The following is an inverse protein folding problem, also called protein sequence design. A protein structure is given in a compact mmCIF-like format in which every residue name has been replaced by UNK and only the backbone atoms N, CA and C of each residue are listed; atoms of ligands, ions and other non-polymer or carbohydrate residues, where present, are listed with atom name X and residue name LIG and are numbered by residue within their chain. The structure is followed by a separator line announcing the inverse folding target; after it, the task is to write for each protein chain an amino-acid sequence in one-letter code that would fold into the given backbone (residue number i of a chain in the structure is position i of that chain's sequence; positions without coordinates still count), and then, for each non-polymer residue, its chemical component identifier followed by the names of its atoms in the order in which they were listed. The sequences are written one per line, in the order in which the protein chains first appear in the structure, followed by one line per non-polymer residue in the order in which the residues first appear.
data_IF_363324219561
#
_entry.id   IF_363324219561
#
_cell.length_a   1.000
_cell.length_b   1.000
_cell.length_c   1.000
_cell.angle_alpha   90.00
_cell.angle_beta   90.00
_cell.angle_gamma   90.00
#
_symmetry.space_group_name_H-M   'P 1'
#
loop_
_entity.id
_entity.type
_entity.pdbx_description
1 polymer ?
#
# COMPACT_ATOMS: atom_id res chain seq x y z
N UNK A 1 -3.74 17.56 19.09
CA UNK A 1 -3.76 17.01 17.50
C UNK A 1 -5.37 17.07 17.03
N UNK A 2 -6.50 16.91 16.73
CA UNK A 2 -7.50 17.66 16.52
C UNK A 2 -7.68 19.07 16.00
N UNK A 3 -7.55 19.77 17.31
CA UNK A 3 -7.29 20.95 17.70
C UNK A 3 -6.66 22.03 16.74
N UNK A 4 -5.12 21.34 16.70
CA UNK A 4 -4.59 22.40 15.69
C UNK A 4 -5.22 21.72 14.60
N UNK A 5 -5.47 20.66 14.26
CA UNK A 5 -5.56 20.27 12.36
C UNK A 5 -7.30 21.17 12.30
N UNK A 6 -7.98 21.73 13.33
CA UNK A 6 -9.01 22.18 12.77
C UNK A 6 -8.41 23.98 12.29
N UNK A 7 -7.56 24.63 13.51
CA UNK A 7 -7.15 25.83 13.19
C UNK A 7 -6.01 25.94 11.76
N UNK A 8 -5.70 24.72 11.37
CA UNK A 8 -5.22 24.60 9.97
C UNK A 8 -6.15 24.73 8.94
N UNK A 9 -7.11 24.99 9.14
CA UNK A 9 -8.40 24.68 7.67
C UNK A 9 -8.46 25.67 6.96
N UNK A 10 -7.93 26.96 7.42
CA UNK A 10 -7.20 27.79 6.25
C UNK A 10 -6.78 27.52 4.97
N UNK A 11 -5.20 26.87 5.85
CA UNK A 11 -4.16 26.48 4.78
C UNK A 11 -4.78 24.91 4.38
N UNK A 12 -5.71 24.31 4.45
CA UNK A 12 -6.62 23.43 3.80
C UNK A 12 -7.15 23.76 2.54
N UNK A 13 -7.99 25.15 2.98
CA UNK A 13 -8.76 25.75 1.57
C UNK A 13 -7.73 26.28 0.45
N UNK A 14 -6.98 26.38 0.30
CA UNK A 14 -5.82 26.92 -0.01
C UNK A 14 -4.89 25.25 -0.33
N UNK A 15 -4.74 24.61 -0.26
CA UNK A 15 -4.20 23.25 -0.77
C UNK A 15 -5.60 23.16 -1.43
N UNK A 16 -6.61 22.65 -1.10
CA UNK A 16 -8.13 22.53 -1.85
C UNK A 16 -8.32 23.33 -3.13
N UNK A 17 -7.91 24.60 -3.18
CA UNK A 17 -7.80 25.31 -4.34
C UNK A 17 -6.66 25.30 -5.24
N UNK A 18 -5.45 24.43 -4.56
CA UNK A 18 -4.12 24.51 -5.31
C UNK A 18 -4.85 22.82 -6.56
N UNK A 19 -4.99 22.18 -5.09
CA UNK A 19 -5.52 20.25 -5.85
C UNK A 19 -6.62 20.65 -7.36
N UNK A 20 -7.31 21.16 -6.68
CA UNK A 20 -8.79 22.30 -7.46
C UNK A 20 -8.29 22.09 -9.11
N UNK A 21 -7.62 23.67 -9.04
CA UNK A 21 -6.70 23.76 -9.75
C UNK A 21 -5.86 23.20 -11.14
N UNK A 22 -4.79 22.45 -10.56
CA UNK A 22 -4.41 21.34 -11.19
C UNK A 22 -5.21 20.27 -11.50
N UNK A 23 -6.22 19.41 -11.04
CA UNK A 23 -6.88 18.93 -11.68
C UNK A 23 -7.46 18.99 -13.46
N UNK A 24 -8.16 20.90 -12.83
CA UNK A 24 -8.52 21.32 -13.78
C UNK A 24 -7.97 21.38 -14.93
N UNK A 25 -6.80 21.91 -15.17
CA UNK A 25 -5.24 21.89 -15.86
C UNK A 25 -5.27 20.14 -17.04
N UNK A 26 -5.36 19.25 -15.74
CA UNK A 26 -5.56 18.32 -16.57
C UNK A 26 -6.92 17.84 -17.22
N UNK A 27 -7.65 18.12 -16.55
CA UNK A 27 -9.08 17.67 -17.49
C UNK A 27 -8.99 18.50 -18.68
N UNK A 28 -8.34 19.86 -18.50
CA UNK A 28 -8.76 20.90 -19.88
C UNK A 28 -7.52 20.30 -20.90
N UNK A 29 -6.67 19.47 -20.59
CA UNK A 29 -5.74 18.65 -21.43
C UNK A 29 -4.46 20.15 -21.54
N UNK A 30 -4.39 21.35 -20.84
CA UNK A 30 -3.43 22.23 -20.48
C UNK A 30 -1.81 21.32 -19.91
N UNK A 31 -2.37 20.17 -19.13
CA UNK A 31 -1.29 19.84 -18.74
C UNK A 31 -1.37 18.06 -19.37
N UNK A 32 0.31 17.85 -20.10
CA UNK A 32 0.14 16.99 -20.78
C UNK A 32 -0.24 15.85 -19.39
N UNK A 33 -0.68 14.37 -20.42
CA UNK A 33 -0.85 13.27 -19.78
C UNK A 33 -0.31 12.07 -20.79
N UNK A 34 0.25 11.51 -20.89
CA UNK A 34 1.19 10.16 -21.70
C UNK A 34 -0.01 8.63 -21.74
N UNK A 35 -0.26 7.91 -22.68
CA UNK A 35 -0.47 6.58 -22.71
C UNK A 35 1.26 5.89 -23.16
N UNK A 36 1.15 4.91 -22.68
CA UNK A 36 1.90 3.60 -23.40
C UNK A 36 1.21 2.70 -24.06
N UNK A 37 2.57 2.34 -24.91
CA UNK A 37 1.95 0.74 -25.63
C UNK A 37 1.70 -0.39 -25.21
N UNK A 38 2.28 -0.52 -23.52
CA UNK A 38 2.06 -1.57 -22.47
C UNK A 38 1.01 -0.94 -21.99
N UNK A 39 0.14 -2.28 -21.29
CA UNK A 39 -0.97 -2.11 -20.19
C UNK A 39 -0.66 -1.44 -18.83
N UNK A 40 -0.98 -0.34 -18.84
CA UNK A 40 -0.81 0.32 -17.33
C UNK A 40 -1.55 0.12 -16.06
N UNK A 41 -1.27 -0.54 -15.12
CA UNK A 41 -2.38 -0.61 -14.11
C UNK A 41 -1.79 0.11 -12.99
N UNK A 42 -2.94 0.71 -12.28
CA UNK A 42 -2.95 1.68 -10.98
C UNK A 42 -3.25 1.49 -10.51
N UNK A 43 -2.39 1.18 -8.90
CA UNK A 43 -2.89 1.50 -7.52
C UNK A 43 -2.87 2.35 -6.47
N UNK A 44 -3.88 3.22 -5.92
CA UNK A 44 -3.46 4.08 -5.28
C UNK A 44 -5.07 4.42 -4.33
N UNK A 45 -4.86 5.48 -3.43
CA UNK A 45 -5.61 6.17 -2.77
C UNK A 45 -5.78 7.55 -2.88
N UNK A 46 -7.02 8.52 -2.16
CA UNK A 46 -7.04 9.70 -2.36
C UNK A 46 -6.59 10.45 -1.26
N UNK A 47 -6.49 9.43 0.00
CA UNK A 47 -5.97 10.08 0.96
C UNK A 47 -4.28 9.18 1.67
N UNK A 48 -3.91 10.74 2.39
CA UNK A 48 -2.79 10.02 3.21
C UNK A 48 -2.84 8.89 4.10
N UNK A 49 -1.94 8.06 4.42
CA UNK A 49 -1.98 6.92 5.28
C UNK A 49 -2.04 5.53 4.54
N UNK A 50 -2.24 4.55 5.45
CA UNK A 50 -2.23 3.48 5.09
C UNK A 50 -3.96 2.62 4.92
N UNK A 51 -4.32 2.37 3.41
CA UNK A 51 -5.36 1.96 3.13
C UNK A 51 -5.17 1.00 2.49
N UNK A 52 -4.09 0.11 2.79
CA UNK A 52 -3.77 -1.48 2.30
C UNK A 52 -3.27 -1.48 0.50
N UNK A 53 -2.40 -0.67 0.63
CA UNK A 53 -1.79 0.19 -1.41
C UNK A 53 -0.74 -1.51 -1.35
N UNK A 54 -0.09 -1.99 -1.03
CA UNK A 54 1.25 -2.32 -0.77
C UNK A 54 0.65 -4.17 -0.58
N UNK A 55 -0.17 -4.27 0.11
CA UNK A 55 -1.07 -5.69 0.05
C UNK A 55 -1.87 -5.85 -1.38
N UNK A 56 -2.43 -4.92 -1.72
CA UNK A 56 -3.05 -4.58 -3.35
C UNK A 56 -2.01 -5.45 -4.14
N UNK A 57 -1.00 -4.34 -4.56
CA UNK A 57 -0.52 -4.73 -5.27
C UNK A 57 0.50 -5.62 -5.26
N UNK A 58 0.58 -6.23 -4.15
CA UNK A 58 1.20 -7.92 -3.92
C UNK A 58 -0.08 -8.79 -4.34
N UNK A 59 -1.08 -8.55 -4.01
CA UNK A 59 -2.96 -9.60 -4.48
C UNK A 59 -2.54 -9.89 -5.60
N UNK A 60 -2.36 -8.26 -6.68
CA UNK A 60 -2.02 -8.45 -7.71
C UNK A 60 -1.02 -9.01 -8.50
N UNK A 61 0.23 -9.10 -7.86
CA UNK A 61 1.70 -9.66 -8.59
C UNK A 61 1.21 -11.20 -8.84
N UNK A 62 0.70 -11.78 -7.22
CA UNK A 62 0.48 -13.14 -7.06
C UNK A 62 -0.55 -13.51 -8.09
N UNK A 63 -1.50 -12.67 -8.62
CA UNK A 63 -2.54 -13.64 -9.38
C UNK A 63 -2.31 -13.11 -10.89
N UNK A 64 -1.41 -12.67 -11.03
CA UNK A 64 -0.69 -12.29 -12.72
C UNK A 64 0.48 -12.62 -12.54
N UNK A 65 1.32 -12.65 -12.17
CA UNK A 65 3.15 -12.81 -12.28
C UNK A 65 3.09 -14.44 -12.97
N UNK A 66 2.09 -14.98 -13.20
CA UNK A 66 1.86 -16.63 -13.63
C UNK A 66 1.67 -16.42 -14.92
N UNK A 67 1.16 -15.90 -15.54
CA UNK A 67 0.10 -15.55 -16.82
C UNK A 67 0.96 -14.15 -17.88
N UNK A 68 1.71 -13.40 -17.45
CA UNK A 68 1.88 -12.26 -17.79
C UNK A 68 2.91 -11.50 -17.16
N UNK A 69 3.65 -11.27 -18.14
CA UNK A 69 5.15 -10.43 -17.69
C UNK A 69 5.00 -9.27 -17.14
N UNK A 70 5.31 -9.08 -15.78
CA UNK A 70 5.03 -8.18 -15.21
C UNK A 70 6.34 -6.91 -14.55
N UNK A 71 6.15 -6.07 -14.66
CA UNK A 71 6.89 -4.99 -13.58
C UNK A 71 6.53 -3.96 -12.81
N UNK A 72 6.82 -3.91 -11.62
CA UNK A 72 6.16 -2.77 -10.67
C UNK A 72 7.01 -2.06 -10.54
N UNK A 73 6.44 -0.46 -11.07
CA UNK A 73 6.90 1.23 -10.84
C UNK A 73 6.53 1.46 -9.96
N UNK A 74 7.16 1.53 -8.60
CA UNK A 74 7.02 2.12 -7.23
C UNK A 74 7.84 3.40 -7.18
N UNK A 75 7.67 4.25 -6.13
CA UNK A 75 8.39 5.64 -6.20
C UNK A 75 9.48 5.69 -5.23
N UNK A 76 9.92 4.84 -4.71
CA UNK A 76 10.76 4.69 -3.71
C UNK A 76 10.77 5.90 -2.64
N UNK A 77 10.06 5.72 -1.86
CA UNK A 77 9.54 6.69 -0.91
C UNK A 77 10.62 6.72 0.52
N UNK A 78 11.61 7.85 0.37
CA UNK A 78 12.19 7.83 1.02
C UNK A 78 13.45 7.35 1.03
N UNK A 79 13.76 7.08 -0.51
CA UNK A 79 15.54 6.56 -0.53
C UNK A 79 15.80 7.46 -0.84
N UNK A 80 17.49 7.56 -0.90
CA UNK A 80 18.51 8.59 -1.35
C UNK A 80 18.60 8.28 -2.63
N UNK A 81 18.72 7.42 -3.36
CA UNK A 81 19.21 7.20 -4.62
C UNK A 81 18.20 8.15 -5.46
N UNK A 82 18.28 8.60 -6.79
CA UNK A 82 17.66 9.41 -7.86
C UNK A 82 17.64 8.70 -9.03
N UNK A 83 16.63 9.24 -9.83
CA UNK A 83 16.54 8.37 -11.60
C UNK A 83 15.93 6.76 -11.49
N UNK A 84 15.79 6.51 -12.68
CA UNK A 84 14.74 4.91 -12.52
C UNK A 84 16.27 4.00 -11.94
N UNK A 85 15.98 3.00 -11.38
CA UNK A 85 16.73 2.19 -11.11
C UNK A 85 15.99 0.66 -10.37
N UNK A 86 16.31 -0.38 -10.86
CA UNK A 86 15.59 -1.67 -10.87
C UNK A 86 16.20 -2.09 -9.29
N UNK A 87 15.24 -2.39 -8.98
CA UNK A 87 15.21 -2.63 -6.99
C UNK A 87 15.83 -4.49 -7.06
N UNK A 88 16.89 -4.41 -6.85
CA UNK A 88 17.70 -5.86 -6.20
C UNK A 88 17.14 -6.37 -4.69
N UNK A 89 17.11 -8.00 -4.83
CA UNK A 89 16.95 -8.44 -3.68
C UNK A 89 17.84 -7.94 -2.74
N UNK A 90 19.16 -7.70 -2.80
CA UNK A 90 20.35 -7.51 -2.10
C UNK A 90 20.43 -5.48 -1.46
N UNK A 91 19.86 -4.92 -2.49
CA UNK A 91 19.29 -3.41 -2.33
C UNK A 91 19.55 -3.40 -0.92
N UNK A 92 19.54 -1.78 -0.56
CA UNK A 92 19.59 -1.48 0.87
C UNK A 92 18.13 -0.41 0.89
N UNK A 93 17.51 -0.65 1.79
CA UNK A 93 16.11 0.09 2.06
C UNK A 93 16.28 2.22 1.76
N UNK A 94 18.19 2.32 1.79
CA UNK A 94 18.34 3.68 1.65
C UNK A 94 18.14 4.05 -0.02
N UNK A 95 18.70 2.74 -0.65
CA UNK A 95 18.50 2.92 -2.24
C UNK A 95 17.34 2.62 -2.86
N UNK A 96 16.59 1.80 -1.97
CA UNK A 96 15.08 1.47 -2.86
C UNK A 96 13.95 1.72 -2.25
N UNK A 97 13.67 2.27 -0.97
CA UNK A 97 12.88 2.21 0.05
C UNK A 97 12.32 0.94 0.32
N UNK A 98 11.66 0.79 1.44
CA UNK A 98 10.63 -0.32 1.97
C UNK A 98 10.09 -1.19 1.24
N UNK A 99 9.19 0.02 0.86
CA UNK A 99 8.11 -1.13 -0.37
C UNK A 99 8.59 -1.93 -0.92
N UNK A 100 9.34 -1.19 -2.01
CA UNK A 100 9.85 -2.14 -3.40
C UNK A 100 10.72 -2.93 -2.85
N UNK A 101 11.33 -2.99 -2.04
CA UNK A 101 12.33 -4.12 -1.53
C UNK A 101 11.64 -5.13 -0.94
N UNK A 102 10.75 -5.00 -0.55
CA UNK A 102 9.83 -6.07 0.35
C UNK A 102 9.11 -6.57 -0.89
N UNK A 103 8.66 -6.07 -1.78
CA UNK A 103 8.03 -6.69 -3.30
C UNK A 103 9.10 -7.46 -4.18
N UNK A 104 10.40 -7.05 -4.23
CA UNK A 104 11.21 -7.67 -5.05
C UNK A 104 11.84 -8.71 -4.37
N UNK A 105 12.26 -9.06 -2.95
CA UNK A 105 12.43 -10.07 -2.18
C UNK A 105 10.87 -11.16 -2.08
N UNK A 106 9.75 -10.55 -1.86
CA UNK A 106 8.90 -11.89 -1.96
C UNK A 106 8.49 -12.32 -3.46
N UNK A 107 8.92 -11.30 -4.43
CA UNK A 107 8.51 -11.80 -5.34
C UNK A 107 9.57 -11.81 -6.53
N UNK A 108 10.79 -12.77 -6.39
CA UNK A 108 11.76 -12.54 -7.43
C UNK A 108 11.88 -13.07 -8.47
N UNK A 109 10.39 -13.27 -9.00
CA UNK A 109 10.06 -13.75 -10.76
C UNK A 109 9.88 -12.37 -11.39
N UNK A 110 9.30 -11.46 -10.16
CA UNK A 110 8.81 -10.11 -11.61
C UNK A 110 10.47 -9.25 -11.29
N UNK A 111 10.07 -8.26 -12.66
CA UNK A 111 10.97 -7.01 -12.20
C UNK A 111 10.17 -5.98 -11.41
N UNK A 112 11.12 -5.17 -9.78
CA UNK A 112 10.44 -4.24 -9.53
C UNK A 112 11.48 -2.91 -9.86
N UNK A 113 10.73 -1.42 -9.85
CA UNK A 113 11.57 -0.58 -10.54
C UNK A 113 11.18 0.58 -9.43
N UNK A 114 11.93 1.61 -9.33
CA UNK A 114 11.53 2.89 -8.43
C UNK A 114 12.27 4.14 -9.56
N UNK A 115 11.34 5.29 -9.65
CA UNK A 115 11.58 6.44 -10.12
C UNK A 115 10.17 7.17 -9.64
N UNK A 116 10.92 8.63 -9.23
CA UNK A 116 10.23 9.62 -8.62
C UNK A 116 9.31 10.31 -9.85
N UNK A 117 9.67 10.31 -11.56
CA UNK A 117 9.06 10.06 -12.38
C UNK A 117 8.26 8.75 -13.36
N UNK A 118 7.05 8.60 -13.12
CA UNK A 118 6.75 7.64 -13.34
C UNK A 118 6.93 7.69 -15.33
N UNK A 119 6.26 8.70 -15.86
CA UNK A 119 6.56 8.37 -17.42
C UNK A 119 7.99 8.49 -18.28
N UNK A 120 9.12 8.53 -17.03
CA UNK A 120 10.01 8.00 -17.81
C UNK A 120 10.75 6.67 -17.00
N UNK A 121 9.98 6.36 -15.88
CA UNK A 121 10.11 5.31 -15.39
C UNK A 121 9.25 4.59 -16.45
N UNK A 122 8.25 4.51 -17.00
CA UNK A 122 7.59 3.69 -17.55
C UNK A 122 8.09 3.05 -18.75
N UNK A 123 8.71 4.38 -19.35
CA UNK A 123 9.45 4.40 -21.20
C UNK A 123 10.63 3.61 -20.88
N UNK A 124 11.64 3.83 -19.69
CA UNK A 124 12.74 2.64 -19.45
C UNK A 124 12.30 0.94 -19.42
N UNK A 125 11.23 0.80 -18.89
CA UNK A 125 10.42 -0.06 -18.32
C UNK A 125 10.37 -1.24 -19.58
N UNK A 126 9.39 -0.46 -20.43
CA UNK A 126 9.23 -0.74 -21.72
C UNK A 126 10.09 -0.96 -23.23
N UNK A 127 11.02 0.02 -22.73
CA UNK A 127 12.07 -0.41 -23.64
C UNK A 127 13.28 -1.62 -23.13
N UNK A 128 13.48 -2.07 -21.80
CA UNK A 128 14.36 -2.81 -21.40
C UNK A 128 13.46 -4.20 -21.28
N UNK A 129 12.63 -4.25 -20.72
CA UNK A 129 11.41 -5.50 -20.45
C UNK A 129 10.63 -5.67 -21.39
N UNK A 130 10.03 -5.13 -22.18
CA UNK A 130 9.11 -5.36 -22.84
C UNK A 130 7.87 -6.10 -21.86
N UNK A 131 7.29 -5.37 -20.85
CA UNK A 131 6.42 -6.13 -20.10
C UNK A 131 5.18 -6.25 -20.79
N UNK A 132 4.13 -7.48 -20.62
CA UNK A 132 2.71 -7.47 -20.79
C UNK A 132 2.26 -5.96 -19.79
N UNK A 133 2.11 -6.33 -18.32
CA UNK A 133 1.62 -5.52 -17.71
C UNK A 133 3.03 -4.14 -16.98
N UNK A 134 2.46 -2.85 -16.65
CA UNK A 134 3.21 -2.85 -15.76
C UNK A 134 1.97 -1.85 -14.70
N UNK A 135 2.80 -2.57 -13.53
CA UNK A 135 2.07 -2.25 -12.25
C UNK A 135 2.36 -0.88 -11.11
N UNK A 136 2.14 -0.09 -11.33
CA UNK A 136 1.88 1.68 -10.49
C UNK A 136 1.70 1.36 -9.29
N UNK A 137 2.58 1.32 -8.47
CA UNK A 137 2.21 1.88 -6.59
C UNK A 137 2.13 3.03 -6.45
N UNK A 138 1.12 3.02 -5.37
CA UNK A 138 0.73 4.47 -5.22
C UNK A 138 0.69 5.49 -6.27
N UNK A 139 0.06 5.41 -6.90
CA UNK A 139 0.69 6.28 -8.86
C UNK A 139 -1.40 7.12 -8.81
N UNK A 140 -2.26 7.02 -8.26
CA UNK A 140 -3.16 7.56 -8.23
C UNK A 140 -3.16 9.56 -8.64
N UNK A 141 -2.57 9.81 -7.89
CA UNK A 141 -2.56 11.05 -8.47
C UNK A 141 -1.24 11.66 -9.39
N UNK A 142 -0.86 10.60 -9.61
CA UNK A 142 0.38 10.89 -11.04
C UNK A 142 -0.82 10.92 -12.46
N UNK A 143 -1.74 11.95 -12.65
CA UNK A 143 -1.98 12.21 -13.87
C UNK A 143 -0.95 12.82 -15.10
N UNK A 144 0.64 12.83 -14.97
CA UNK A 144 0.70 12.68 -16.30
C UNK A 144 1.34 11.32 -17.00
N UNK A 145 0.55 10.42 -16.58
CA UNK A 145 0.15 8.70 -16.77
C UNK A 145 -1.39 8.62 -17.42
N UNK A 146 -1.37 7.80 -18.02
CA UNK A 146 -2.94 7.39 -18.60
C UNK A 146 -2.79 5.62 -18.63
N UNK A 147 -3.40 5.75 -17.50
CA UNK A 147 -3.70 4.19 -16.92
C UNK A 147 -4.54 3.43 -17.49
N UNK A 148 -4.87 2.28 -18.17
CA UNK A 148 -5.29 1.50 -18.92
C UNK A 148 -6.38 1.06 -17.86
N UNK A 149 -5.92 0.50 -16.61
CA UNK A 149 -6.98 0.52 -15.29
C UNK A 149 -6.42 1.39 -14.62
N UNK A 150 -7.51 1.65 -13.43
CA UNK A 150 -7.04 2.37 -12.09
C UNK A 150 -7.79 1.69 -10.72
N UNK A 151 -7.12 0.82 -9.78
CA UNK A 151 -7.98 0.59 -8.55
C UNK A 151 -8.12 1.97 -7.36
N UNK A 152 -8.61 2.26 -7.10
CA UNK A 152 -8.81 3.45 -5.35
C UNK A 152 -9.58 2.33 -4.13
N UNK A 153 -8.28 2.73 -3.74
CA UNK A 153 -8.17 2.07 -2.66
C UNK A 153 -9.01 2.97 -1.53
N UNK A 154 -10.07 2.70 -0.66
CA UNK A 154 -10.66 3.82 0.36
C UNK A 154 -10.50 3.06 1.81
N UNK A 155 -10.18 2.97 3.04
CA UNK A 155 -10.31 2.37 4.07
C UNK A 155 -12.08 2.54 4.84
N UNK A 156 -12.62 1.24 5.27
CA UNK A 156 -14.07 1.11 5.89
C UNK A 156 -14.15 2.31 6.86
N UNK A 157 -13.43 2.08 8.11
CA UNK A 157 -13.69 2.88 8.82
C UNK A 157 -13.14 4.49 8.42
N UNK A 158 -12.20 5.01 6.93
CA UNK A 158 -12.06 6.21 6.92
C UNK A 158 -11.91 6.50 5.21
N UNK A 159 -13.47 6.58 5.04
CA UNK A 159 -13.82 6.28 3.48
C UNK A 159 -13.36 7.95 2.88
N UNK A 160 -12.77 8.32 1.45
CA UNK A 160 -12.83 9.08 0.98
C UNK A 160 -13.84 10.61 0.90
N UNK A 161 -15.20 9.59 0.76
CA UNK A 161 -16.04 10.31 0.77
C UNK A 161 -16.45 11.52 2.02
N UNK A 162 -16.01 11.31 3.56
CA UNK A 162 -16.30 11.72 4.38
C UNK A 162 -15.12 13.01 5.24
N UNK A 163 -14.08 12.86 4.37
CA UNK A 163 -12.68 13.21 4.50
C UNK A 163 -12.46 14.68 3.75
N UNK A 164 -11.33 15.29 4.70
CA UNK A 164 -10.99 16.69 4.04
C UNK A 164 -9.55 16.86 3.18
N UNK A 165 -9.52 17.72 3.00
CA UNK A 165 -8.13 17.70 2.50
C UNK A 165 -6.91 18.21 3.69
N UNK A 166 -6.10 17.76 3.41
CA UNK A 166 -4.89 18.24 4.08
C UNK A 166 -4.83 19.28 4.12
N UNK A 167 -4.35 20.02 5.39
CA UNK A 167 -3.65 19.45 7.03
C UNK A 167 -5.06 19.38 7.65
N UNK A 168 -6.37 19.78 7.64
CA UNK A 168 -7.62 19.26 8.45
C UNK A 168 -8.08 17.77 8.52
N UNK A 169 -7.78 17.34 7.10
CA UNK A 169 -8.34 15.98 7.41
C UNK A 169 -6.98 15.07 6.33
N UNK A 170 -7.15 13.88 6.09
CA UNK A 170 -6.29 13.48 5.32
C UNK A 170 -6.54 13.31 3.52
N UNK A 171 -7.35 13.74 2.80
CA UNK A 171 -7.22 13.88 1.59
C UNK A 171 -6.13 14.51 0.78
N UNK A 172 -5.48 13.70 0.06
CA UNK A 172 -4.20 14.07 -0.61
C UNK A 172 -4.76 15.34 -2.32
N UNK A 173 -6.38 14.68 -2.37
CA UNK A 173 -6.85 14.65 -3.60
C UNK A 173 -8.32 15.01 -4.10
N UNK A 174 -8.54 15.90 -4.84
CA UNK A 174 -10.48 16.05 -4.61
C UNK A 174 -11.23 14.64 -4.52
N UNK A 175 -12.35 14.08 -3.65
CA UNK A 175 -13.53 13.25 -3.46
C UNK A 175 -13.47 12.81 -5.16
N UNK A 176 -13.97 13.53 -6.01
CA UNK A 176 -14.45 13.32 -7.60
C UNK A 176 -13.64 13.05 -7.72
N UNK A 177 -12.29 12.32 -7.92
CA UNK A 177 -11.42 11.93 -8.84
C UNK A 177 -11.31 10.74 -8.31
N UNK A 178 -11.77 9.80 -7.63
CA UNK A 178 -12.50 8.69 -7.27
C UNK A 178 -13.31 8.38 -9.08
N UNK A 179 -13.56 9.18 -9.29
CA UNK A 179 -13.85 8.75 -11.55
C UNK A 179 -13.79 8.12 -11.84
N UNK A 180 -12.69 8.56 -11.65
CA UNK A 180 -11.49 8.05 -12.77
C UNK A 180 -11.24 6.51 -12.33
N UNK A 181 -11.13 6.05 -11.07
CA UNK A 181 -11.04 4.52 -10.98
C UNK A 181 -12.11 3.77 -11.90
N UNK A 182 -11.26 2.63 -12.48
CA UNK A 182 -12.02 1.43 -13.00
C UNK A 182 -12.74 0.72 -11.68
N UNK A 183 -12.07 0.61 -10.64
CA UNK A 183 -12.65 0.16 -9.41
C UNK A 183 -12.44 0.77 -8.10
N UNK A 184 -13.20 0.51 -7.51
CA UNK A 184 -12.86 1.40 -6.11
C UNK A 184 -13.48 0.27 -5.18
N UNK A 185 -12.35 -0.02 -4.41
CA UNK A 185 -12.00 -1.29 -2.79
C UNK A 185 -11.75 -0.59 -2.20
N UNK A 186 -12.87 -0.89 -1.38
CA UNK A 186 -13.15 -0.85 0.06
C UNK A 186 -12.05 -1.39 0.97
N UNK A 187 -11.22 -1.17 2.02
CA UNK A 187 -10.24 -1.86 2.46
C UNK A 187 -10.34 -1.94 3.67
N UNK A 188 -9.76 -3.00 4.38
CA UNK A 188 -10.28 -3.01 5.92
C UNK A 188 -11.27 -3.28 6.40
N UNK A 189 -12.32 -4.06 5.32
CA UNK A 189 -13.66 -4.28 5.68
C UNK A 189 -13.87 -5.75 7.20
N UNK A 190 -14.42 -5.38 8.07
CA UNK A 190 -14.94 -6.83 8.67
C UNK A 190 -15.32 -7.67 8.16
N UNK A 191 -14.95 -9.08 8.77
CA UNK A 191 -15.09 -10.28 7.74
C UNK A 191 -16.55 -10.21 7.86
N UNK A 192 -17.69 -10.03 8.70
CA UNK A 192 -18.45 -10.51 9.03
C UNK A 192 -19.83 -9.42 8.08
N UNK A 193 -19.22 -8.62 7.64
CA UNK A 193 -19.98 -7.26 6.93
C UNK A 193 -21.17 -7.74 5.91
N UNK A 194 -22.39 -6.99 6.72
CA UNK A 194 -23.90 -7.23 6.22
C UNK A 194 -23.75 -6.76 4.48
N UNK A 195 -24.86 -7.65 4.18
CA UNK A 195 -25.14 -6.59 2.61
C UNK A 195 -25.80 -4.94 2.63
N UNK A 196 -26.26 -4.62 3.80
CA UNK A 196 -26.77 -3.71 4.13
C UNK A 196 -26.05 -2.70 4.35
N UNK A 197 -24.79 -2.83 5.14
CA UNK A 197 -23.45 -1.83 5.27
C UNK A 197 -22.89 -1.60 4.05
N UNK A 198 -22.49 -2.58 3.32
CA UNK A 198 -21.81 -2.67 1.51
C UNK A 198 -22.99 -1.45 0.69
N UNK A 199 -24.37 -1.83 1.01
CA UNK A 199 -25.15 -1.00 0.40
C UNK A 199 -24.81 0.84 0.78
N UNK A 200 -24.78 0.74 2.15
CA UNK A 200 -24.93 1.94 2.82
C UNK A 200 -23.23 2.91 2.19
N UNK A 201 -22.51 1.78 2.15
CA UNK A 201 -20.91 2.93 1.56
C UNK A 201 -21.23 2.85 0.41
N UNK A 202 -21.17 2.04 -0.68
CA UNK A 202 -21.99 2.26 -2.00
C UNK A 202 -22.73 3.59 -2.38
N UNK A 203 -23.82 4.01 -1.07
CA UNK A 203 -24.26 4.98 -1.60
C UNK A 203 -23.14 5.97 -1.01
N UNK A 204 -22.71 6.00 -0.06
CA UNK A 204 -22.00 6.95 0.67
C UNK A 204 -20.52 7.49 -0.32
N UNK A 205 -20.13 6.91 -0.98
CA UNK A 205 -18.76 6.73 -2.09
C UNK A 205 -19.86 7.50 -3.33
N UNK A 206 -20.54 7.31 -3.88
CA UNK A 206 -21.42 7.87 -4.88
C UNK A 206 -20.12 7.34 -6.39
N UNK A 207 -20.47 6.30 -6.43
CA UNK A 207 -19.33 5.67 -7.81
C UNK A 207 -20.29 5.98 -9.07
N UNK A 208 -19.07 6.14 -10.41
CA UNK A 208 -20.54 6.92 -11.47
C UNK A 208 -20.99 4.88 -11.84
N UNK A 209 -21.58 5.27 -12.51
CA UNK A 209 -22.47 4.73 -13.52
C UNK A 209 -21.98 3.60 -13.87
N UNK A 210 -21.93 2.11 -13.59
CA UNK A 210 -21.17 1.24 -14.21
C UNK A 210 -20.06 0.68 -13.06
N UNK A 211 -19.34 1.96 -12.26
CA UNK A 211 -18.21 2.01 -11.67
C UNK A 211 -18.45 0.71 -10.95
N UNK A 212 -17.05 -0.40 -10.49
CA UNK A 212 -17.60 -1.46 -9.83
C UNK A 212 -16.68 -0.92 -8.08
N UNK A 213 -17.71 -1.31 -7.27
CA UNK A 213 -16.99 -1.36 -5.86
C UNK A 213 -17.27 -2.92 -4.99
N UNK A 214 -15.92 -2.74 -4.47
CA UNK A 214 -15.62 -4.47 -3.97
C UNK A 214 -15.13 -3.84 -2.63
N UNK A 215 -15.39 -4.97 -1.69
CA UNK A 215 -14.79 -4.69 -0.39
C UNK A 215 -13.65 -6.05 -0.15
N UNK A 216 -12.83 -6.01 0.72
CA UNK A 216 -11.74 -6.57 0.99
C UNK A 216 -11.52 -6.46 2.78
N UNK A 217 -11.26 -7.05 3.73
CA UNK A 217 -10.64 -7.29 5.06
C UNK A 217 -8.96 -7.64 4.69
N UNK A 218 -8.14 -6.84 5.88
CA UNK A 218 -7.39 -7.12 5.66
C UNK A 218 -7.11 -8.65 6.69
N UNK A 219 -6.08 -9.77 6.27
CA UNK A 219 -5.87 -10.58 7.22
C UNK A 219 -4.49 -10.92 6.97
N UNK A 220 -3.88 -11.54 8.12
CA UNK A 220 -2.54 -12.05 8.34
C UNK A 220 -2.63 -13.22 8.41
N UNK A 221 -1.31 -13.72 7.52
CA UNK A 221 -0.86 -15.16 8.03
C UNK A 221 -0.50 -15.42 9.15
N UNK A 222 -0.81 -17.06 9.15
CA UNK A 222 -0.69 -17.70 10.62
C UNK A 222 0.83 -18.03 10.58
N UNK A 223 1.74 -18.11 9.21
CA UNK A 223 3.25 -18.53 9.06
C UNK A 223 3.79 -17.17 9.15
N UNK A 224 4.67 -17.13 10.40
CA UNK A 224 5.96 -15.41 10.08
C UNK A 224 7.14 -16.26 9.69
N UNK A 225 7.28 -15.26 8.46
CA UNK A 225 8.73 -15.37 7.78
C UNK A 225 9.93 -14.96 8.30
N UNK A 226 10.43 -15.49 8.63
CA UNK A 226 12.20 -14.53 9.02
C UNK A 226 13.16 -15.07 8.49
N UNK A 227 14.21 -14.55 8.54
CA UNK A 227 15.57 -15.12 8.39
C UNK A 227 16.53 -16.52 8.71
N UNK A 228 15.96 -16.81 9.70
CA UNK A 228 16.37 -17.80 10.18
C UNK A 228 14.50 -19.07 10.20
N UNK A 229 13.98 -18.90 9.01
CA UNK A 229 12.97 -19.73 8.83
C UNK A 229 11.74 -19.59 9.02
N UNK A 230 10.78 -20.20 8.91
CA UNK A 230 9.37 -20.17 9.18
C UNK A 230 8.46 -20.06 10.80
N UNK A 231 8.05 -19.34 11.23
CA UNK A 231 7.69 -19.37 12.75
C UNK A 231 6.04 -19.37 12.43
N UNK A 232 5.25 -20.33 12.92
CA UNK A 232 4.15 -20.39 13.23
C UNK A 232 3.26 -19.42 14.46
N UNK A 233 2.48 -18.46 14.45
CA UNK A 233 1.80 -17.65 15.38
C UNK A 233 1.61 -18.49 16.34
N UNK A 234 1.06 -20.24 15.93
CA UNK A 234 0.29 -20.92 17.32
C UNK A 234 1.34 -21.52 17.77
N UNK A 235 2.66 -21.17 17.21
CA UNK A 235 3.67 -21.93 17.91
C UNK A 235 4.63 -20.66 19.52
N UNK A 236 3.35 -19.74 18.95
CA UNK A 236 3.96 -18.84 20.44
C UNK A 236 2.94 -18.30 21.17
N UNK A 237 1.28 -19.49 21.17
CA UNK A 237 0.39 -19.35 21.99
C UNK A 237 1.10 -19.85 23.88
N UNK A 238 0.83 -18.73 24.52
CA UNK A 238 1.76 -19.09 25.86
C UNK A 238 2.81 -18.76 26.34
N UNK A 239 3.53 -18.36 24.93
CA UNK A 239 4.86 -17.88 25.20
C UNK A 239 4.94 -15.76 24.54
N UNK A 240 5.79 -15.53 25.99
CA UNK A 240 6.07 -14.15 25.41
C UNK A 240 7.03 -13.56 24.26
N UNK A 241 6.79 -12.92 23.65
CA UNK A 241 7.60 -12.41 22.59
C UNK A 241 7.53 -10.94 22.63
N UNK A 242 8.81 -10.21 21.51
CA UNK A 242 8.68 -9.16 21.54
C UNK A 242 7.81 -8.35 20.16
N UNK A 243 6.73 -7.49 20.53
CA UNK A 243 6.86 -6.85 19.03
C UNK A 243 7.19 -5.70 18.83
N UNK A 244 7.55 -5.66 17.82
CA UNK A 244 8.14 -3.83 17.55
C UNK A 244 7.26 -3.51 16.20
N UNK A 245 7.18 -1.92 16.10
CA UNK A 245 6.66 -1.29 15.05
C UNK A 245 6.69 -0.20 15.03
N UNK A 246 6.99 0.40 13.77
CA UNK A 246 7.59 1.43 13.18
C UNK A 246 6.70 2.04 12.12
N UNK A 247 5.52 2.00 12.09
CA UNK A 247 4.58 2.09 10.99
C UNK A 247 3.31 2.85 11.76
N UNK A 248 2.90 4.04 10.99
CA UNK A 248 1.92 5.02 11.06
C UNK A 248 0.48 4.91 11.87
N UNK A 249 0.24 3.17 11.89
CA UNK A 249 -0.48 2.87 12.84
C UNK A 249 -0.61 1.28 13.06
N UNK A 250 -0.01 0.79 14.20
CA UNK A 250 0.01 -0.22 14.79
C UNK A 250 -0.96 -0.93 15.21
N UNK A 251 -2.36 -0.11 15.35
CA UNK A 251 -3.25 -0.84 16.49
C UNK A 251 -4.30 -1.86 15.63
N UNK A 252 -4.55 -2.18 14.35
CA UNK A 252 -5.40 -3.11 14.20
C UNK A 252 -4.17 -4.81 14.41
N UNK A 253 -2.97 -4.36 14.28
CA UNK A 253 -2.07 -5.73 14.18
C UNK A 253 -1.99 -6.02 16.13
N UNK A 254 -1.98 -5.24 16.84
CA UNK A 254 -1.93 -5.04 17.96
C UNK A 254 -3.35 -5.90 18.50
N UNK A 255 -4.72 -5.27 18.21
CA UNK A 255 -5.83 -5.67 18.06
C UNK A 255 -6.27 -7.21 17.79
N UNK A 256 -5.57 -7.63 16.62
CA UNK A 256 -5.66 -8.85 15.97
C UNK A 256 -4.78 -9.87 17.08
N UNK A 257 -3.44 -9.25 17.54
CA UNK A 257 -2.50 -10.54 18.61
C UNK A 257 -3.43 -10.39 19.44
N UNK A 258 -3.96 -9.43 20.50
CA UNK A 258 -4.91 -9.45 21.98
C UNK A 258 -5.84 -10.23 21.47
N UNK A 259 -6.69 -10.10 20.56
CA UNK A 259 -7.35 -11.23 20.31
C UNK A 259 -7.37 -12.35 19.93
N UNK A 260 -6.20 -13.00 19.74
CA UNK A 260 -5.98 -14.42 19.80
C UNK A 260 -5.14 -14.64 20.99
N UNK A 261 -5.30 -13.94 22.29
CA UNK A 261 -4.66 -14.28 23.49
C UNK A 261 -3.04 -14.36 23.42
N UNK A 262 -2.45 -13.76 22.61
CA UNK A 262 -1.20 -13.72 22.23
C UNK A 262 -0.64 -12.64 23.69
N UNK A 263 0.97 -13.14 24.17
CA UNK A 263 1.64 -12.30 25.23
C UNK A 263 2.45 -12.07 24.38
N UNK A 264 2.71 -10.27 24.59
CA UNK A 264 3.86 -9.43 23.92
C UNK A 264 4.04 -8.22 24.89
N UNK A 265 5.20 -8.17 24.55
CA UNK A 265 5.74 -6.53 24.80
C UNK A 265 5.75 -6.19 23.72
N UNK A 266 5.12 -4.52 23.96
CA UNK A 266 5.12 -3.70 22.60
C UNK A 266 5.93 -2.85 22.67
N UNK A 267 6.70 -2.51 21.68
CA UNK A 267 7.63 -1.42 21.31
C UNK A 267 7.39 -0.70 19.96
N UNK A 268 6.95 0.43 20.42
CA UNK A 268 6.21 1.39 19.40
C UNK A 268 7.39 2.57 19.21
N UNK A 269 7.24 2.72 17.72
CA UNK A 269 8.12 3.53 17.18
C UNK A 269 7.63 4.65 16.04
N UNK A 270 8.21 5.04 16.03
CA UNK A 270 7.51 6.28 14.91
C UNK A 270 7.37 5.94 13.07
N UNK A 271 7.17 6.57 12.59
CA UNK A 271 6.89 5.94 10.95
C UNK A 271 7.91 6.24 10.35
N UNK A 272 8.52 4.85 9.80
CA UNK A 272 10.03 4.87 9.10
C UNK A 272 11.13 4.88 10.23
N UNK A 273 10.98 4.86 11.08
CA UNK A 273 11.92 4.69 12.28
C UNK A 273 13.62 4.00 11.82
N UNK A 274 14.17 4.36 12.07
CA UNK A 274 15.68 4.17 11.35
C UNK A 274 15.94 3.55 13.29
N UNK A 275 16.45 2.19 12.74
CA UNK A 275 16.98 1.36 14.91
C UNK A 275 18.66 2.18 14.55
N UNK A 276 18.79 2.33 15.81
CA UNK A 276 19.88 2.55 16.68
C UNK A 276 20.57 1.42 16.60
N UNK A 277 21.82 1.76 16.97
CA UNK A 277 22.52 -0.04 17.31
C UNK A 277 22.25 -0.65 18.97
N UNK A 278 21.98 1.00 19.67
CA UNK A 278 21.64 0.38 21.25
C UNK A 278 20.29 -0.08 20.64
N UNK A 279 19.29 -0.09 20.16
CA UNK A 279 17.89 -0.61 20.09
C UNK A 279 18.17 -2.03 19.65
N UNK A 280 19.19 -2.10 18.80
CA UNK A 280 19.49 -3.33 17.93
C UNK A 280 19.69 -4.28 18.95
N UNK A 281 21.07 -4.08 19.70
CA UNK A 281 21.34 -4.83 20.95
C UNK A 281 20.66 -5.13 22.05
N UNK A 282 19.72 -4.37 22.30
CA UNK A 282 18.69 -4.49 22.68
C UNK A 282 17.33 -5.45 22.47
N UNK A 283 17.23 -4.95 21.21
CA UNK A 283 16.31 -6.30 20.68
C UNK A 283 16.75 -7.99 20.01
N UNK A 284 18.50 -7.98 19.91
CA UNK A 284 18.76 -9.19 19.93
C UNK A 284 18.96 -9.91 21.42
N UNK A 285 19.23 -8.75 22.33
CA UNK A 285 18.93 -9.96 23.27
C UNK A 285 17.62 -10.44 23.62
N UNK A 286 16.40 -10.44 22.81
CA UNK A 286 15.26 -10.70 23.57
C UNK A 286 14.99 -12.26 22.45
N UNK A 287 13.92 -13.54 23.19
CA UNK A 287 14.14 -14.58 22.64
C UNK A 287 13.22 -14.72 20.85
N UNK A 288 12.53 -14.11 20.80
CA UNK A 288 11.69 -13.71 19.58
C UNK A 288 11.12 -11.86 19.71
N UNK A 289 11.62 -11.77 17.94
CA UNK A 289 11.31 -10.37 18.08
C UNK A 289 10.04 -10.10 16.74
N UNK A 290 8.91 -10.23 16.66
CA UNK A 290 7.73 -10.25 15.72
C UNK A 290 7.54 -8.31 15.11
N UNK A 291 7.89 -8.54 14.04
CA UNK A 291 7.56 -7.06 13.63
C UNK A 291 6.81 -7.10 12.33
N UNK A 292 6.54 -6.24 11.37
CA UNK A 292 5.78 -5.79 9.89
C UNK A 292 6.85 -6.07 9.29
N UNK A 293 5.91 -6.65 7.98
CA UNK A 293 7.03 -6.43 6.59
C UNK A 293 7.58 -5.44 6.23
N UNK A 294 6.83 -4.21 6.22
CA UNK A 294 7.79 -2.99 5.79
C UNK A 294 9.27 -2.92 7.29
N UNK A 295 8.57 -2.79 8.44
CA UNK A 295 10.06 -3.09 9.51
C UNK A 295 11.28 -4.08 9.35
N UNK A 296 10.69 -5.26 9.60
CA UNK A 296 11.39 -6.33 8.95
C UNK A 296 12.30 -5.95 7.65
N UNK A 297 12.00 -5.02 6.87
CA UNK A 297 12.85 -4.69 5.52
C UNK A 297 13.84 -4.01 5.89
N UNK A 298 13.96 -3.19 7.37
CA UNK A 298 15.12 -2.49 8.09
C UNK A 298 16.24 -3.23 8.95
N UNK A 299 14.93 -4.25 9.43
CA UNK A 299 15.99 -4.85 10.38
C UNK A 299 16.76 -5.62 10.68
N UNK A 300 16.35 -6.70 8.50
CA UNK A 300 16.41 -7.95 8.27
C UNK A 300 18.14 -7.97 8.40
N UNK A 301 18.89 -7.21 8.23
CA UNK A 301 20.71 -7.31 7.76
C UNK A 301 21.36 -7.10 9.04
N UNK A 302 20.54 -6.67 10.08
CA UNK A 302 20.69 -6.24 11.65
C UNK A 302 20.05 -7.26 12.84
N UNK A 303 19.42 -8.22 12.74
CA UNK A 303 18.36 -8.88 13.25
C UNK A 303 17.67 -9.65 13.19
N UNK A 304 18.79 -10.81 12.55
CA UNK A 304 18.55 -12.49 12.46
C UNK A 304 17.51 -13.05 13.21
N UNK A 305 17.47 -12.82 14.46
CA UNK A 305 15.94 -13.57 15.17
C UNK A 305 14.63 -12.82 14.82
N UNK A 306 14.23 -12.09 14.07
CA UNK A 306 13.29 -11.16 13.98
C UNK A 306 12.49 -11.82 13.03
N UNK A 307 11.34 -11.76 13.26
CA UNK A 307 10.07 -12.50 12.09
C UNK A 307 9.02 -11.26 11.70
N UNK A 308 8.51 -11.81 10.82
CA UNK A 308 7.50 -10.49 9.98
C UNK A 308 6.27 -11.32 10.06
N UNK A 309 4.97 -10.57 10.34
CA UNK A 309 3.95 -10.99 9.81
C UNK A 309 3.26 -10.64 8.94
N UNK A 310 3.00 -11.08 7.90
CA UNK A 310 2.67 -10.86 6.51
C UNK A 310 0.87 -10.69 6.75
N UNK A 311 0.49 -9.41 5.90
CA UNK A 311 -0.71 -8.88 5.62
C UNK A 311 -1.30 -9.16 4.22
N UNK A 312 -1.89 -9.22 4.13
CA UNK A 312 -2.56 -9.40 2.96
C UNK A 312 -4.14 -8.89 2.63
N UNK A 313 -5.04 -8.80 1.47
CA UNK A 313 -6.15 -8.29 1.46
C UNK A 313 -7.08 -9.94 0.90
N UNK A 314 -8.52 -9.98 1.33
CA UNK A 314 -9.00 -11.09 1.55
C UNK A 314 -10.51 -10.73 1.09
N UNK A 315 -10.75 -10.73 -0.02
CA UNK A 315 -11.92 -10.38 -0.84
C UNK A 315 -13.08 -10.94 -0.07
N UNK A 316 -14.04 -10.24 0.29
CA UNK A 316 -15.63 -10.58 0.39
C UNK A 316 -16.33 -11.20 -0.52
N UNK A 317 -17.31 -12.57 -0.51
CA UNK A 317 -17.95 -12.95 -1.02
C UNK A 317 -17.47 -13.16 -2.95
N UNK A 318 -18.13 -12.61 -3.72
CA UNK A 318 -17.98 -12.71 -5.26
C UNK A 318 -16.62 -11.77 -5.97
N UNK A 319 -16.11 -10.59 -5.21
CA UNK A 319 -15.27 -9.41 -5.51
C UNK A 319 -14.40 -9.83 -5.54
N UNK A 320 -13.38 -11.02 -5.28
CA UNK A 320 -12.29 -11.38 -5.62
C UNK A 320 -12.39 -11.57 -7.27
N UNK A 321 -13.82 -12.48 -7.71
CA UNK A 321 -13.47 -13.20 -9.25
C UNK A 321 -14.18 -12.17 -9.94
N UNK A 322 -14.59 -10.83 -9.35
CA UNK A 322 -15.51 -9.65 -10.32
C UNK A 322 -14.05 -8.34 -10.58
N UNK A 323 -12.89 -8.33 -9.50
CA UNK A 323 -11.58 -8.02 -9.81
C UNK A 323 -10.85 -8.72 -10.75
N UNK A 324 -10.53 -9.95 -10.70
CA UNK A 324 -9.87 -10.99 -11.78
C UNK A 324 -10.48 -10.94 -12.84
N UNK A 325 -11.69 -10.58 -13.14
CA UNK A 325 -12.11 -10.42 -14.48
C UNK A 325 -11.93 -9.10 -15.23
N UNK A 326 -11.71 -8.55 -14.37
CA UNK A 326 -11.06 -6.49 -14.93
C UNK A 326 -9.75 -7.01 -15.41
N UNK A 327 -9.25 -7.45 -14.77
CA UNK A 327 -7.46 -7.47 -15.24
C UNK A 327 -7.50 -8.98 -15.86
N UNK A 328 -8.14 -9.77 -16.67
CA UNK A 328 -8.09 -10.53 -17.52
C UNK A 328 -8.61 -9.43 -18.92
N UNK A 329 -8.64 -8.26 -18.67
CA UNK A 329 -8.95 -7.66 -20.19
C UNK A 329 -7.79 -6.81 -20.35
N UNK A 330 -6.91 -7.76 -19.76
CA UNK A 330 -5.73 -6.39 -19.89
C UNK A 330 -4.54 -6.92 -21.19
#
# INVERSE_FOLDING_TARGET
MQLLRKLAFPLSLLYALVVFLRNRFYDYGWLPSRSFGTAVVCVGNLSVGGTGKTPMTEWIISRLSTSKKLVVLSRGYRRKSRGFRIVNPDSSVAESGDEPLQMAIKFPEITVAVDSNRTRGIHCIEQKYAPDVVLLDDAFQHRKVKPKLSILLTAYGKLYSDDWYLPTGDLRDHRREARRASAIVVTKCPADMSDSEKSQIIAQLKPRRGQMVLFASLVYNQELQGQKGVLSLDDLLGKHFTLVTGIANPGPLVDYLKGRQMHFEHRSYPDHHVFTKKEITELEACAVVITTEKDFMRLKDTLPNSYYLEVRHKFLGSDEKRLLALLAGL
#
